data_IF_615428657828
#
_entry.id   IF_615428657828
#
_cell.length_a   1.000
_cell.length_b   1.000
_cell.length_c   1.000
_cell.angle_alpha   90.00
_cell.angle_beta   90.00
_cell.angle_gamma   90.00
#
_symmetry.space_group_name_H-M   'P 1'
#
loop_
_entity.id
_entity.type
_entity.pdbx_description
1 polymer ?
#
# COMPACT_ATOMS: atom_id res chain seq x y z
N UNK A 1 -17.05 72.16 25.72
CA UNK A 1 -16.14 71.02 26.32
C UNK A 1 -16.87 69.84 25.29
N UNK A 2 -15.97 69.29 24.84
CA UNK A 2 -16.56 68.34 24.28
C UNK A 2 -15.39 67.25 24.45
N UNK A 3 -15.62 65.96 25.36
CA UNK A 3 -14.72 65.12 25.92
C UNK A 3 -14.95 63.97 24.78
N UNK A 4 -13.79 63.89 23.82
CA UNK A 4 -13.14 62.62 23.33
C UNK A 4 -12.90 61.20 23.87
N UNK A 5 -13.81 60.17 23.49
CA UNK A 5 -13.69 59.04 24.25
C UNK A 5 -12.69 58.07 23.28
N UNK A 6 -11.78 58.29 23.83
CA UNK A 6 -10.53 57.10 23.24
C UNK A 6 -11.05 55.42 23.51
N UNK A 7 -11.60 54.96 22.47
CA UNK A 7 -11.51 53.18 21.97
C UNK A 7 -10.38 52.57 22.42
N UNK A 8 -9.50 51.72 23.20
CA UNK A 8 -8.37 50.74 22.97
C UNK A 8 -8.74 49.54 22.10
N UNK A 9 -7.88 49.90 20.54
CA UNK A 9 -7.99 48.92 20.10
C UNK A 9 -7.21 47.78 20.57
N UNK A 10 -7.84 46.83 20.87
CA UNK A 10 -7.28 45.41 21.83
C UNK A 10 -6.50 44.49 20.01
N UNK A 11 -5.49 44.57 20.31
CA UNK A 11 -4.96 43.49 18.99
C UNK A 11 -4.72 42.66 19.32
N UNK A 12 -5.73 41.34 18.85
CA UNK A 12 -5.96 40.22 19.20
C UNK A 12 -4.83 39.21 18.25
N UNK A 13 -3.63 38.92 19.12
CA UNK A 13 -2.60 37.88 18.05
C UNK A 13 -3.63 36.76 17.92
N UNK A 14 -3.40 36.35 16.70
CA UNK A 14 -4.15 34.58 16.12
C UNK A 14 -2.94 34.35 16.16
N UNK A 15 -2.58 33.30 16.75
CA UNK A 15 -1.76 32.31 17.06
C UNK A 15 -2.50 31.24 16.33
N UNK A 16 -2.16 31.10 14.93
CA UNK A 16 -2.04 30.01 14.10
C UNK A 16 -1.37 28.95 14.66
N UNK A 17 -2.05 27.73 14.52
CA UNK A 17 -1.88 26.34 14.89
C UNK A 17 -0.41 26.11 14.04
N UNK A 18 0.92 26.04 14.33
CA UNK A 18 1.72 25.07 13.70
C UNK A 18 1.22 24.25 12.90
N UNK A 19 0.77 23.98 12.31
CA UNK A 19 0.87 22.50 11.62
C UNK A 19 2.32 21.64 11.19
N UNK A 20 2.39 20.76 12.86
CA UNK A 20 3.49 19.83 12.76
C UNK A 20 3.52 19.30 11.71
N UNK A 21 4.62 19.44 10.97
CA UNK A 21 4.58 18.70 9.64
C UNK A 21 5.11 17.07 10.42
N UNK A 22 4.32 15.86 10.06
CA UNK A 22 3.67 14.59 10.72
C UNK A 22 5.17 13.98 10.59
N UNK A 23 6.37 14.22 11.63
CA UNK A 23 7.49 14.01 11.60
C UNK A 23 7.49 11.98 10.68
N UNK A 24 8.04 11.55 10.20
CA UNK A 24 8.70 10.04 9.55
C UNK A 24 8.98 9.63 11.15
N UNK A 25 8.18 8.56 11.19
CA UNK A 25 8.58 7.18 13.19
C UNK A 25 10.08 6.65 12.59
N UNK A 26 10.32 6.33 13.35
CA UNK A 26 11.22 5.22 13.78
C UNK A 26 10.71 4.07 12.72
N UNK A 27 11.91 3.83 11.38
CA UNK A 27 11.35 2.60 10.66
C UNK A 27 11.98 1.26 11.17
N UNK A 28 12.71 0.99 12.23
CA UNK A 28 12.92 -0.16 12.25
C UNK A 28 12.06 -1.48 13.01
N UNK A 29 11.14 -0.88 13.71
CA UNK A 29 10.37 -1.72 13.59
C UNK A 29 9.45 -1.82 12.33
N UNK A 30 9.35 -1.55 11.16
CA UNK A 30 8.84 -1.87 10.32
C UNK A 30 9.89 -2.72 9.20
N UNK A 31 10.98 -3.56 9.82
CA UNK A 31 11.73 -4.31 9.14
C UNK A 31 11.49 -5.58 9.67
N UNK A 32 11.90 -5.86 8.73
CA UNK A 32 11.58 -8.26 9.43
C UNK A 32 13.32 -8.14 9.34
N UNK A 33 13.87 -8.90 10.58
CA UNK A 33 15.24 -8.85 11.06
C UNK A 33 15.34 -10.17 10.18
N UNK A 34 14.61 -11.02 10.35
CA UNK A 34 15.31 -12.42 9.54
C UNK A 34 15.08 -12.56 8.43
N UNK A 35 16.02 -12.14 7.27
CA UNK A 35 15.63 -12.39 5.87
C UNK A 35 14.90 -13.51 5.48
N UNK A 36 15.46 -14.66 5.90
CA UNK A 36 14.71 -16.19 5.71
C UNK A 36 12.97 -16.28 5.68
N UNK A 37 12.69 -15.64 6.91
CA UNK A 37 11.13 -15.44 7.40
C UNK A 37 10.73 -14.31 6.81
N UNK A 38 11.41 -13.37 6.17
CA UNK A 38 10.41 -12.21 5.31
C UNK A 38 10.69 -13.28 4.12
N UNK A 39 11.19 -13.53 3.31
CA UNK A 39 10.96 -14.40 1.71
C UNK A 39 10.39 -15.42 2.23
N UNK A 40 9.92 -16.23 3.20
CA UNK A 40 8.94 -16.97 3.59
C UNK A 40 7.48 -16.83 3.44
N UNK A 41 7.57 -15.31 4.09
CA UNK A 41 6.10 -15.00 4.19
C UNK A 41 5.98 -14.26 2.76
N UNK A 42 6.81 -13.49 2.30
CA UNK A 42 6.49 -13.00 0.78
C UNK A 42 6.20 -14.17 -0.46
N UNK A 43 6.56 -15.51 -0.29
CA UNK A 43 6.62 -16.49 -0.94
C UNK A 43 5.04 -17.25 -0.69
N UNK A 44 4.70 -17.13 0.47
CA UNK A 44 3.14 -17.51 1.30
C UNK A 44 2.20 -16.85 0.53
N UNK A 45 2.47 -15.58 -0.19
CA UNK A 45 1.27 -14.57 -1.07
C UNK A 45 0.96 -15.23 -2.10
N UNK A 46 1.38 -16.48 -2.81
CA UNK A 46 0.88 -17.16 -3.89
C UNK A 46 0.85 -18.63 -4.07
N UNK A 47 0.15 -19.11 -4.56
CA UNK A 47 0.87 -20.78 -4.83
C UNK A 47 2.08 -21.02 -5.15
N UNK A 48 2.71 -22.11 -4.82
CA UNK A 48 4.62 -22.59 -4.61
C UNK A 48 4.76 -22.87 -6.47
N UNK A 49 3.79 -23.32 -6.91
CA UNK A 49 4.39 -23.37 -8.31
C UNK A 49 4.44 -21.98 -9.22
N UNK A 50 4.02 -20.76 -8.16
CA UNK A 50 4.70 -19.65 -8.77
C UNK A 50 5.72 -19.04 -8.18
N UNK A 51 5.07 -19.01 -6.63
CA UNK A 51 6.26 -18.46 -5.40
C UNK A 51 7.45 -19.27 -5.24
N UNK A 52 7.55 -20.34 -5.71
CA UNK A 52 8.94 -21.13 -5.66
C UNK A 52 9.89 -20.59 -6.68
N UNK A 53 9.64 -20.03 -7.87
CA UNK A 53 9.85 -19.79 -9.20
C UNK A 53 10.46 -18.04 -9.10
N UNK A 54 9.58 -17.07 -7.95
CA UNK A 54 9.35 -15.80 -8.38
C UNK A 54 10.95 -14.78 -8.18
N UNK A 55 10.79 -13.97 -8.35
CA UNK A 55 11.98 -13.10 -7.53
C UNK A 55 11.30 -12.75 -6.01
N UNK A 56 12.10 -12.56 -5.47
CA UNK A 56 12.00 -11.87 -4.21
C UNK A 56 12.44 -10.83 -3.80
N UNK A 57 11.87 -10.07 -2.88
CA UNK A 57 12.20 -8.66 -2.60
C UNK A 57 11.99 -8.63 -1.33
N UNK A 58 13.04 -7.73 -0.23
CA UNK A 58 12.60 -8.05 1.19
C UNK A 58 13.32 -6.18 1.79
N UNK A 59 12.35 -5.54 2.00
CA UNK A 59 12.23 -4.61 3.30
C UNK A 59 13.93 -4.25 3.62
N UNK A 60 14.90 -3.38 3.89
CA UNK A 60 16.25 -2.89 4.47
C UNK A 60 16.45 -1.29 4.00
N UNK A 61 17.57 -0.98 4.90
CA UNK A 61 17.12 0.40 5.33
C UNK A 61 17.25 1.64 4.03
N UNK A 62 17.60 0.92 3.01
CA UNK A 62 17.71 2.18 1.96
C UNK A 62 16.35 1.28 0.50
N UNK A 63 14.93 0.25 0.90
CA UNK A 63 14.44 -0.13 0.59
C UNK A 63 14.22 -1.23 0.02
N UNK A 64 13.34 -1.83 -1.01
CA UNK A 64 13.46 -3.56 -1.07
C UNK A 64 14.94 -3.46 -1.63
N UNK A 65 15.03 -4.89 -1.59
CA UNK A 65 16.70 -5.09 -1.98
C UNK A 65 15.50 -7.27 -2.69
N UNK A 66 16.87 -7.31 -3.64
CA UNK A 66 16.34 -8.49 -4.01
C UNK A 66 17.07 -9.68 -2.69
N UNK A 67 16.12 -10.31 -2.57
CA UNK A 67 16.94 -11.99 -1.74
C UNK A 67 16.64 -13.02 -2.32
N UNK A 68 15.70 -13.00 -3.40
CA UNK A 68 16.49 -14.65 -4.58
C UNK A 68 15.67 -14.09 -5.55
N UNK A 69 16.52 -14.32 -6.79
CA UNK A 69 16.37 -14.30 -7.95
C UNK A 69 15.01 -15.50 -8.39
N UNK A 70 14.30 -15.08 -9.30
CA UNK A 70 13.52 -15.55 -10.07
C UNK A 70 13.43 -15.78 -11.42
N UNK A 71 12.61 -16.28 -12.20
CA UNK A 71 12.68 -16.96 -13.49
C UNK A 71 11.54 -16.95 -14.04
N UNK A 72 10.27 -16.70 -13.35
CA UNK A 72 8.96 -17.08 -14.39
C UNK A 72 8.28 -15.51 -14.29
N UNK A 73 9.27 -14.39 -13.96
CA UNK A 73 8.85 -12.61 -14.48
C UNK A 73 8.32 -12.18 -13.07
N UNK A 74 7.61 -13.21 -11.70
CA UNK A 74 6.50 -12.78 -10.87
C UNK A 74 7.52 -12.67 -10.39
N UNK A 75 7.30 -11.37 -8.89
CA UNK A 75 7.75 -10.66 -7.83
C UNK A 75 7.02 -11.04 -6.51
N UNK A 76 7.14 -11.33 -5.81
CA UNK A 76 6.94 -11.44 -4.67
C UNK A 76 7.29 -10.75 -3.35
N UNK A 77 6.84 -9.84 -2.48
CA UNK A 77 7.28 -8.99 -1.18
C UNK A 77 6.19 -8.62 -0.12
N UNK A 78 6.75 -8.64 1.00
CA UNK A 78 5.57 -7.85 1.95
C UNK A 78 5.19 -6.18 2.33
N UNK A 79 4.33 -5.86 1.37
CA UNK A 79 4.14 -4.87 1.66
C UNK A 79 4.15 -4.16 3.35
N UNK A 80 4.24 -3.12 3.33
CA UNK A 80 4.06 -2.38 4.63
C UNK A 80 3.12 -1.04 5.26
N UNK A 81 2.03 -0.91 5.57
CA UNK A 81 1.53 0.29 5.94
C UNK A 81 1.55 1.47 5.17
N UNK A 82 3.12 2.07 5.08
CA UNK A 82 3.39 3.14 4.60
C UNK A 82 3.26 2.85 2.77
N UNK A 83 3.04 1.51 2.24
CA UNK A 83 2.72 1.55 0.76
C UNK A 83 1.57 1.00 0.15
N UNK A 84 0.21 1.70 1.32
CA UNK A 84 -0.72 1.28 1.11
C UNK A 84 -1.64 2.85 0.56
N UNK A 85 -2.69 3.06 0.86
CA UNK A 85 -3.41 4.16 0.12
C UNK A 85 -2.72 5.35 1.03
N UNK A 86 -2.03 6.59 0.14
CA UNK A 86 -1.75 7.72 0.79
C UNK A 86 -2.37 8.34 1.68
N UNK A 87 -3.67 8.42 1.69
CA UNK A 87 -4.64 8.66 3.00
C UNK A 87 -4.94 7.72 4.04
N UNK A 88 -4.80 6.90 3.88
CA UNK A 88 -4.76 5.40 4.71
C UNK A 88 -4.57 5.63 6.50
N UNK A 89 -5.28 6.12 7.19
CA UNK A 89 -4.99 6.36 8.76
C UNK A 89 -4.06 5.53 9.66
N UNK A 90 -3.64 4.34 8.97
CA UNK A 90 -2.81 3.07 9.33
C UNK A 90 -1.41 3.25 8.67
N UNK A 91 -1.46 4.55 7.73
CA UNK A 91 -0.15 4.64 6.96
C UNK A 91 1.25 4.33 8.16
N UNK A 92 1.06 4.72 9.32
CA UNK A 92 2.18 4.54 10.03
C UNK A 92 2.18 3.40 11.25
N UNK A 93 1.88 2.37 10.74
CA UNK A 93 1.35 0.65 11.22
C UNK A 93 2.11 0.19 11.15
N UNK A 94 3.35 -0.01 12.31
CA UNK A 94 4.38 -1.07 11.92
C UNK A 94 4.06 -2.41 12.11
N UNK A 95 2.84 -2.42 12.68
CA UNK A 95 2.49 -4.48 12.37
C UNK A 95 1.73 -4.58 11.08
N UNK A 96 1.35 -3.77 10.34
CA UNK A 96 0.94 -4.25 9.23
C UNK A 96 2.22 -5.33 8.06
N UNK A 97 1.94 -6.37 7.95
CA UNK A 97 2.43 -7.43 6.80
C UNK A 97 1.33 -7.88 5.93
N UNK A 98 1.63 -7.39 4.68
CA UNK A 98 0.84 -7.64 3.11
C UNK A 98 1.48 -8.01 2.60
N UNK A 99 1.53 -9.64 2.44
CA UNK A 99 2.49 -10.29 1.06
C UNK A 99 2.09 -10.47 0.03
N UNK A 100 2.32 -9.93 -1.06
CA UNK A 100 1.86 -10.02 -2.33
C UNK A 100 3.03 -10.79 -3.39
N UNK A 101 2.09 -11.41 -4.06
CA UNK A 101 2.84 -11.64 -5.16
C UNK A 101 2.42 -11.70 -6.72
N UNK A 102 3.28 -10.07 -7.90
CA UNK A 102 2.92 -9.43 -8.46
C UNK A 102 3.22 -10.25 -9.60
N UNK A 103 2.44 -10.23 -10.50
CA UNK A 103 2.48 -10.93 -12.29
C UNK A 103 3.26 -10.12 -12.78
N UNK A 104 3.89 -11.11 -13.84
CA UNK A 104 5.22 -9.92 -14.89
C UNK A 104 4.47 -8.55 -15.41
N UNK A 105 3.38 -8.30 -15.80
CA UNK A 105 2.66 -6.96 -15.71
C UNK A 105 3.25 -6.07 -15.02
N UNK A 106 2.20 -6.60 -13.54
CA UNK A 106 2.51 -5.59 -12.64
C UNK A 106 3.77 -5.80 -12.14
N UNK A 107 4.68 -6.73 -11.93
CA UNK A 107 6.26 -6.68 -11.79
C UNK A 107 6.74 -5.16 -12.31
N UNK A 108 6.69 -5.09 -13.88
CA UNK A 108 6.77 -3.94 -14.70
C UNK A 108 6.53 -2.80 -14.01
N UNK A 109 5.39 -2.71 -13.46
CA UNK A 109 5.01 -1.66 -13.58
C UNK A 109 4.30 -0.74 -12.13
N UNK A 110 3.82 -1.58 -11.57
CA UNK A 110 3.18 -1.58 -10.14
C UNK A 110 3.94 -1.73 -8.82
N UNK A 111 4.78 -2.63 -9.01
CA UNK A 111 6.47 -3.03 -7.91
C UNK A 111 7.25 -1.94 -8.66
N UNK A 112 7.15 -0.75 -9.42
CA UNK A 112 8.20 0.40 -9.82
C UNK A 112 7.93 1.22 -8.75
N UNK A 113 6.32 2.00 -8.95
CA UNK A 113 5.63 2.35 -7.23
C UNK A 113 6.34 2.29 -6.12
N UNK A 114 5.86 1.14 -5.78
CA UNK A 114 6.30 0.49 -4.65
C UNK A 114 7.65 0.61 -4.17
N UNK A 115 8.52 -0.14 -4.95
CA UNK A 115 9.78 0.24 -4.54
C UNK A 115 10.11 1.20 -4.73
N UNK A 116 9.81 2.61 -5.49
CA UNK A 116 10.74 3.91 -5.43
C UNK A 116 9.88 4.58 -3.89
N UNK A 117 8.79 4.46 -4.12
CA UNK A 117 8.48 4.98 -2.62
C UNK A 117 8.83 4.50 -1.43
N UNK A 118 9.33 3.17 -1.24
CA UNK A 118 10.06 2.35 -0.19
C UNK A 118 11.68 3.22 -0.31
N UNK A 119 11.54 2.95 -0.80
CA UNK A 119 13.13 4.08 -1.23
C UNK A 119 12.91 5.86 -0.37
N UNK A 120 12.09 6.23 -0.72
CA UNK A 120 11.89 7.29 -0.38
C UNK A 120 11.65 7.65 1.42
N UNK A 121 10.43 6.57 1.76
CA UNK A 121 10.01 6.37 2.99
C UNK A 121 11.33 6.23 3.95
N UNK A 122 12.16 5.82 3.15
CA UNK A 122 13.77 5.18 3.75
C UNK A 122 14.45 6.36 4.15
N UNK A 123 14.26 6.77 3.43
CA UNK A 123 15.07 8.08 4.01
C UNK A 123 15.01 9.25 5.38
N UNK A 124 13.58 8.63 5.34
CA UNK A 124 13.01 9.71 6.46
C UNK A 124 11.64 10.71 5.57
N UNK A 125 11.78 11.21 4.73
CA UNK A 125 11.09 12.00 4.13
C UNK A 125 9.71 12.01 4.91
N UNK A 126 8.80 13.49 4.98
CA UNK A 126 7.70 13.34 5.58
C UNK A 126 6.28 12.52 4.38
N UNK A 127 5.42 12.35 5.21
CA UNK A 127 4.03 11.84 4.14
C UNK A 127 3.72 12.45 3.75
N UNK A 128 3.87 13.93 3.60
CA UNK A 128 3.06 14.91 2.85
C UNK A 128 3.89 15.38 1.52
N UNK A 129 5.54 15.02 1.90
CA UNK A 129 6.86 14.99 0.66
C UNK A 129 6.44 13.55 -0.12
N UNK A 130 6.35 12.57 0.46
CA UNK A 130 5.44 11.16 -0.60
C UNK A 130 4.48 11.45 -1.47
N UNK A 131 3.14 11.86 -0.94
CA UNK A 131 1.98 12.16 -1.39
C UNK A 131 2.61 13.29 -3.05
N UNK A 132 3.44 14.16 -2.48
CA UNK A 132 4.10 15.24 -3.83
C UNK A 132 4.40 14.62 -4.73
N UNK A 133 5.56 13.79 -4.15
CA UNK A 133 6.32 12.96 -5.02
C UNK A 133 5.61 12.17 -5.70
N UNK A 134 5.05 11.54 -4.93
CA UNK A 134 3.93 10.31 -5.99
C UNK A 134 2.83 10.48 -7.03
N UNK A 135 2.52 12.24 -7.02
CA UNK A 135 1.43 12.74 -7.70
C UNK A 135 2.30 13.63 -9.00
N UNK A 136 3.70 13.67 -8.49
CA UNK A 136 4.62 14.18 -9.70
C UNK A 136 4.87 13.63 -10.83
N UNK A 137 5.69 12.26 -10.01
CA UNK A 137 5.86 10.82 -10.70
C UNK A 137 5.08 10.29 -11.42
N UNK A 138 3.91 10.22 -11.25
CA UNK A 138 2.55 9.86 -11.86
C UNK A 138 2.40 10.65 -13.36
N UNK A 139 2.50 12.34 -13.01
CA UNK A 139 2.10 13.47 -14.15
C UNK A 139 3.66 13.61 -15.10
N UNK A 140 4.93 13.06 -14.82
CA UNK A 140 5.69 13.02 -15.50
C UNK A 140 6.11 11.70 -15.88
N UNK A 141 5.34 10.96 -16.18
CA UNK A 141 5.47 9.02 -16.25
C UNK A 141 6.53 8.29 -15.89
N UNK A 142 7.46 9.28 -14.78
CA UNK A 142 8.34 8.50 -13.97
C UNK A 142 7.32 6.93 -13.29
N UNK A 143 6.37 6.81 -12.50
CA UNK A 143 5.56 5.80 -12.49
C UNK A 143 4.90 5.51 -13.72
N UNK A 144 5.14 4.51 -14.29
CA UNK A 144 3.77 4.22 -15.44
C UNK A 144 2.87 3.43 -14.27
N UNK A 145 1.34 3.49 -15.63
CA UNK A 145 -0.06 3.20 -15.64
C UNK A 145 0.43 1.49 -15.11
N UNK A 146 -0.74 0.99 -14.31
CA UNK A 146 -0.67 -0.59 -14.76
C UNK A 146 -0.88 -1.31 -15.92
N UNK A 147 -0.33 -2.06 -16.51
CA UNK A 147 -0.12 -2.20 -18.05
C UNK A 147 -1.47 -3.18 -17.55
N UNK A 148 -1.90 -3.93 -18.96
CA UNK A 148 -2.82 -4.98 -19.07
C UNK A 148 -3.18 -6.03 -18.64
N UNK A 149 -4.18 -6.72 -17.73
CA UNK A 149 -3.40 -7.78 -17.18
C UNK A 149 -2.71 -7.90 -16.15
N UNK A 150 -3.02 -6.45 -15.10
CA UNK A 150 -1.56 -6.40 -13.84
C UNK A 150 -2.18 -6.91 -12.70
N UNK A 151 -1.77 -7.87 -12.43
CA UNK A 151 -2.42 -8.25 -10.80
C UNK A 151 -1.73 -8.89 -9.97
N UNK A 152 -1.73 -8.72 -8.66
CA UNK A 152 -1.20 -9.18 -7.71
C UNK A 152 -1.57 -10.50 -6.72
N UNK A 153 -1.74 -11.82 -6.01
CA UNK A 153 -1.89 -12.50 -5.16
C UNK A 153 -1.59 -12.50 -3.85
N UNK A 154 -2.70 -12.43 -3.39
CA UNK A 154 -2.71 -11.81 -1.83
C UNK A 154 -3.26 -12.71 -1.08
N UNK A 155 -2.78 -14.35 -1.07
CA UNK A 155 -3.37 -15.51 -0.24
C UNK A 155 -2.28 -16.07 0.80
N UNK A 156 -1.74 -15.49 1.57
CA UNK A 156 -1.14 -15.30 3.31
C UNK A 156 -2.03 -15.63 3.93
N UNK A 157 -1.69 -16.67 4.64
CA UNK A 157 -2.51 -16.47 5.87
C UNK A 157 -1.80 -15.84 7.16
N UNK A 158 -0.41 -15.08 6.83
CA UNK A 158 0.38 -14.74 7.65
C UNK A 158 0.08 -13.09 7.73
N UNK A 159 -0.74 -12.54 6.55
CA UNK A 159 -1.27 -11.54 6.66
C UNK A 159 -1.41 -10.73 7.65
N UNK A 160 -1.35 -9.35 7.92
CA UNK A 160 -1.44 -8.54 8.49
C UNK A 160 -1.83 -7.07 8.55
N UNK A 161 -3.31 -6.90 8.09
CA UNK A 161 -3.68 -5.33 7.44
C UNK A 161 -3.83 -4.47 8.31
N UNK A 162 -4.41 -5.30 9.32
CA UNK A 162 -4.75 -3.93 10.65
C UNK A 162 -4.61 -4.98 11.84
N UNK A 163 -4.13 -4.32 12.88
CA UNK A 163 -3.86 -4.83 14.41
C UNK A 163 -5.35 -5.59 14.69
N UNK A 164 -6.61 -4.53 14.51
CA UNK A 164 -7.93 -5.56 15.00
C UNK A 164 -8.56 -6.62 13.65
N UNK A 165 -7.96 -6.60 12.78
CA UNK A 165 -8.54 -7.39 11.92
C UNK A 165 -7.20 -8.05 11.30
N UNK A 166 -6.64 -8.69 11.93
CA UNK A 166 -5.05 -9.22 11.48
C UNK A 166 -5.43 -10.34 10.14
N UNK A 167 -6.57 -11.12 9.97
CA UNK A 167 -6.26 -12.04 9.21
C UNK A 167 -7.77 -11.15 8.22
N UNK A 168 -7.30 -11.20 6.78
CA UNK A 168 -8.29 -10.86 5.80
C UNK A 168 -8.69 -12.03 5.46
N UNK A 169 -9.78 -12.38 4.47
CA UNK A 169 -10.16 -13.07 3.24
C UNK A 169 -8.69 -13.28 2.34
N UNK A 170 -8.38 -14.21 1.76
CA UNK A 170 -7.20 -14.51 0.32
C UNK A 170 -8.09 -13.79 -0.71
N UNK A 171 -7.12 -13.17 -1.40
CA UNK A 171 -7.92 -12.28 -2.64
C UNK A 171 -6.73 -12.15 -3.67
N UNK A 172 -7.66 -11.84 -4.64
CA UNK A 172 -6.27 -11.25 -6.32
C UNK A 172 -6.89 -9.49 -5.78
N UNK A 173 -5.61 -9.29 -6.43
CA UNK A 173 -5.83 -7.94 -6.87
C UNK A 173 -5.53 -7.45 -8.16
N UNK A 174 -6.82 -6.67 -8.85
CA UNK A 174 -6.42 -6.78 -10.36
C UNK A 174 -6.36 -4.77 -10.57
N UNK A 175 -4.88 -4.34 -10.91
CA UNK A 175 -4.76 -3.31 -11.58
C UNK A 175 -5.29 -2.42 -13.04
N UNK A 176 -5.86 -1.53 -12.93
CA UNK A 176 -6.28 -0.37 -14.34
C UNK A 176 -5.66 0.95 -14.00
N UNK A 177 -5.64 1.07 -14.86
CA UNK A 177 -5.71 2.74 -14.82
C UNK A 177 -7.38 3.45 -14.64
N UNK A 178 -7.28 4.44 -13.70
CA UNK A 178 -8.76 4.89 -13.48
C UNK A 178 -9.35 5.62 -14.71
N UNK A 179 -8.93 5.60 -15.89
CA UNK A 179 -9.94 6.23 -16.96
C UNK A 179 -11.22 5.98 -16.76
N UNK A 180 -11.80 4.48 -16.57
CA UNK A 180 -13.34 3.71 -16.06
C UNK A 180 -13.14 3.87 -14.40
N UNK A 181 -14.27 4.48 -13.99
CA UNK A 181 -14.99 4.46 -12.82
C UNK A 181 -15.28 2.71 -12.38
N UNK A 182 -14.81 1.87 -10.77
CA UNK A 182 -14.74 1.23 -10.38
C UNK A 182 -16.30 0.78 -10.77
N UNK A 183 -17.21 1.74 -10.98
CA UNK A 183 -18.83 0.89 -10.94
C UNK A 183 -18.87 0.64 -12.28
N UNK A 184 -18.17 0.83 -13.21
CA UNK A 184 -18.01 0.02 -14.39
C UNK A 184 -17.89 -1.10 -14.65
N UNK A 185 -17.13 -1.69 -13.95
CA UNK A 185 -16.48 -3.35 -13.38
C UNK A 185 -18.00 -3.63 -12.87
N UNK A 186 -18.98 -3.47 -11.86
CA UNK A 186 -19.68 -3.63 -11.17
C UNK A 186 -19.13 -3.70 -9.63
N UNK A 187 -17.77 -3.12 -8.81
CA UNK A 187 -17.40 -2.90 -8.04
C UNK A 187 -18.01 -1.99 -6.78
N UNK A 188 -18.23 -2.58 -5.81
CA UNK A 188 -18.93 -1.77 -4.88
C UNK A 188 -18.46 -2.33 -3.53
N UNK A 189 -19.46 -1.45 -2.09
CA UNK A 189 -18.63 -1.97 -1.25
C UNK A 189 -18.08 -3.72 -0.58
N UNK A 190 -17.84 -3.91 0.51
CA UNK A 190 -17.49 -5.56 0.81
C UNK A 190 -18.23 -6.19 0.78
N UNK A 191 -19.42 -5.90 0.58
CA UNK A 191 -20.75 -7.29 -0.21
C UNK A 191 -20.47 -7.32 -1.31
N UNK A 192 -20.37 -6.80 -2.77
CA UNK A 192 -20.18 -7.27 -3.86
C UNK A 192 -18.41 -8.26 -3.51
N UNK A 193 -18.90 -8.90 -5.22
CA UNK A 193 -17.65 -10.07 -5.22
C UNK A 193 -16.52 -9.43 -6.09
N UNK A 194 -16.73 -7.95 -6.54
CA UNK A 194 -15.70 -7.21 -6.92
C UNK A 194 -15.53 -5.90 -5.89
N UNK A 195 -14.65 -5.70 -4.97
CA UNK A 195 -14.80 -4.67 -4.14
C UNK A 195 -13.81 -3.63 -4.90
N UNK A 196 -14.06 -2.36 -4.63
CA UNK A 196 -13.61 -1.21 -5.01
C UNK A 196 -12.29 -1.14 -3.90
N UNK A 197 -10.69 -1.57 -4.25
CA UNK A 197 -9.74 -1.47 -3.37
C UNK A 197 -9.06 -0.10 -3.41
N UNK A 198 -9.21 0.94 -4.01
CA UNK A 198 -9.07 2.11 -4.26
C UNK A 198 -8.92 3.35 -3.18
N UNK A 199 -9.70 2.58 -2.20
CA UNK A 199 -10.49 3.25 -0.91
C UNK A 199 -9.10 3.56 0.10
N UNK A 200 -8.85 5.44 0.48
CA UNK A 200 -7.72 5.78 1.00
C UNK A 200 -6.69 6.54 -0.06
N UNK A 201 -6.81 6.77 -1.49
CA UNK A 201 -6.29 6.64 -2.37
C UNK A 201 -7.07 7.59 -3.18
N UNK A 202 -7.93 8.52 -3.07
CA UNK A 202 -8.91 9.06 -3.99
C UNK A 202 -8.89 9.43 -5.20
N UNK A 203 -7.01 10.37 -5.06
CA UNK A 203 -6.84 10.93 -6.06
C UNK A 203 -5.82 10.00 -7.05
N UNK A 204 -5.77 8.76 -6.69
CA UNK A 204 -4.38 7.64 -7.07
C UNK A 204 -5.07 7.59 -9.36
N UNK A 205 -4.03 7.65 -10.16
CA UNK A 205 -4.31 7.10 -10.90
C UNK A 205 -5.16 5.57 -11.26
N UNK A 206 -4.91 5.11 -10.00
CA UNK A 206 -4.43 3.42 -10.21
C UNK A 206 -6.17 3.21 -9.62
N UNK A 207 -6.58 2.29 -10.52
CA UNK A 207 -8.06 1.73 -9.67
C UNK A 207 -7.76 0.29 -9.56
N UNK A 208 -7.92 -0.47 -8.19
CA UNK A 208 -7.09 -1.43 -7.63
C UNK A 208 -8.41 -2.14 -7.11
N UNK A 209 -8.80 -3.08 -8.10
CA UNK A 209 -9.98 -3.77 -7.59
C UNK A 209 -10.02 -5.28 -7.36
N UNK A 210 -10.34 -5.65 -5.97
CA UNK A 210 -9.96 -6.95 -5.25
C UNK A 210 -11.29 -7.92 -5.53
N UNK A 211 -10.92 -9.29 -5.62
CA UNK A 211 -11.92 -10.28 -6.03
C UNK A 211 -11.22 -11.26 -4.94
N UNK A 212 -12.21 -11.50 -3.83
CA UNK A 212 -12.19 -12.49 -2.76
C UNK A 212 -12.71 -14.20 -3.20
N UNK A 213 -11.28 -14.79 -2.85
CA UNK A 213 -11.26 -16.20 -3.36
C UNK A 213 -11.58 -16.99 -2.08
N UNK A 214 -11.61 -18.24 -2.16
CA UNK A 214 -11.57 -19.60 -1.67
C UNK A 214 -10.83 -19.75 -0.46
N UNK A 215 -9.50 -19.84 -1.39
CA UNK A 215 -8.38 -20.68 -1.01
C UNK A 215 -7.55 -19.77 -0.76
N UNK A 216 -5.95 -20.24 0.54
CA UNK A 216 -5.33 -19.91 0.57
C UNK A 216 -4.14 -20.56 -0.39
N UNK A 217 -3.12 -19.96 -0.22
CA UNK A 217 -1.96 -20.19 -0.90
C UNK A 217 -1.84 -21.68 -1.03
N UNK A 218 -1.74 -21.96 0.18
CA UNK A 218 -1.85 -23.89 0.37
C UNK A 218 -2.74 -24.49 -0.08
N UNK A 219 -3.88 -23.96 -0.56
CA UNK A 219 -4.60 -25.09 -0.95
C UNK A 219 -5.91 -25.41 -0.06
N UNK A 220 -5.67 -24.88 1.08
CA UNK A 220 -6.81 -24.91 2.24
C UNK A 220 -7.62 -24.08 2.03
N UNK A 221 -8.78 -24.54 2.45
CA UNK A 221 -9.94 -23.30 2.18
C UNK A 221 -10.43 -22.17 3.25
N UNK A 222 -10.81 -20.99 3.05
CA UNK A 222 -10.98 -20.10 4.15
C UNK A 222 -11.91 -20.16 4.50
N UNK A 223 -12.16 -19.77 5.63
CA UNK A 223 -13.57 -20.91 6.25
C UNK A 223 -14.79 -18.97 5.85
N UNK A 224 -15.47 -19.86 6.14
CA UNK A 224 -16.79 -18.82 5.46
C UNK A 224 -17.04 -17.56 7.05
N UNK A 225 -17.09 -17.09 6.88
CA UNK A 225 -17.26 -15.88 8.11
C UNK A 225 -16.42 -15.22 8.95
N UNK A 226 -15.22 -15.50 8.48
CA UNK A 226 -13.92 -14.42 8.45
C UNK A 226 -13.96 -13.14 7.09
N UNK A 227 -15.01 -12.51 7.23
CA UNK A 227 -15.06 -10.66 7.28
C UNK A 227 -16.55 -10.81 6.43
N UNK A 228 -17.51 -10.36 7.93
CA UNK A 228 -18.46 -9.87 7.67
C UNK A 228 -18.58 -8.82 8.72
#
# INVERSE_FOLDING_TARGET
>A
MRTRMMIPVALALVVAPSMRAQQTPDLVPYLIADRATEVAMARSSAPKHISDSATVLVLSRSGFVEAAHGTNGFTCLVLRSFLGGLEDPNFWTPQVRAPNCFNPPAAKTVVVEITKRAEWIMTGISRADIVTRTKHAYATHEFPLPAAGSMTYMLSRDQILAPEKPHWMPHLMFYYDKSLPSSTWGASGMTSPIIDGSIGDPDSPVLVLLIPVRQWSDGTTAMPGVGR
#
